data_IF_416043538102
#
_entry.id   IF_416043538102
#
_cell.length_a   1.000
_cell.length_b   1.000
_cell.length_c   1.000
_cell.angle_alpha   90.00
_cell.angle_beta   90.00
_cell.angle_gamma   90.00
#
_symmetry.space_group_name_H-M   'P 1'
#
loop_
_entity.id
_entity.type
_entity.pdbx_description
1 polymer ?
#
# COMPACT_ATOMS: atom_id res chain seq x y z
N UNK A 1 -4.36 -10.61 -8.96
CA UNK A 1 -4.59 -9.32 -8.87
C UNK A 1 -3.84 -8.64 -7.81
N UNK A 2 -2.99 -7.51 -7.88
CA UNK A 2 -1.80 -6.98 -7.43
C UNK A 2 -2.80 -6.07 -6.71
N UNK A 3 -1.88 -5.63 -5.58
CA UNK A 3 -2.90 -4.55 -4.77
C UNK A 3 -1.31 -3.90 -4.25
N UNK A 4 -1.39 -2.19 -3.79
CA UNK A 4 -0.56 -1.63 -2.87
C UNK A 4 -1.44 -1.43 -1.90
N UNK A 5 -0.45 -1.09 -0.47
CA UNK A 5 -1.05 -1.33 0.91
C UNK A 5 -0.09 0.21 0.99
N UNK A 6 -0.84 1.63 1.26
CA UNK A 6 -0.79 2.62 2.04
C UNK A 6 -1.53 2.89 3.07
N UNK A 7 0.14 2.33 3.99
CA UNK A 7 -0.38 2.06 5.78
C UNK A 7 -0.26 0.96 6.05
N UNK A 8 0.46 0.62 6.19
CA UNK A 8 0.85 -1.02 6.54
C UNK A 8 0.95 -1.10 8.41
N UNK A 9 0.11 -0.59 8.98
CA UNK A 9 -0.24 -0.76 10.01
C UNK A 9 -1.29 -2.18 10.39
N UNK A 10 -2.24 -2.01 11.67
CA UNK A 10 -2.74 -3.09 11.71
C UNK A 10 -3.88 -3.80 10.87
N UNK A 11 -4.29 -2.90 10.40
CA UNK A 11 -5.22 -3.22 8.83
C UNK A 11 -4.40 -3.46 7.92
N UNK A 12 -3.27 -3.17 6.98
CA UNK A 12 -2.53 -3.70 5.81
C UNK A 12 -2.14 -5.33 6.43
N UNK A 13 -1.64 -5.48 7.50
CA UNK A 13 -1.08 -6.57 7.68
C UNK A 13 -1.91 -7.74 8.00
N UNK A 14 -3.66 -7.09 8.73
CA UNK A 14 -4.71 -7.83 8.53
C UNK A 14 -5.23 -8.35 7.03
N UNK A 15 -4.73 -7.48 6.11
CA UNK A 15 -5.29 -7.59 4.67
C UNK A 15 -4.37 -8.66 3.90
N UNK A 16 -3.16 -8.41 4.16
CA UNK A 16 -1.93 -9.15 3.50
C UNK A 16 -2.56 -10.27 3.92
N UNK A 17 -2.25 -10.60 5.44
CA UNK A 17 -2.71 -12.23 6.05
C UNK A 17 -3.64 -13.18 5.01
N UNK A 18 -4.87 -11.77 4.63
CA UNK A 18 -6.04 -12.59 4.28
C UNK A 18 -6.00 -12.55 2.95
N UNK A 19 -4.92 -11.72 2.27
CA UNK A 19 -4.96 -11.78 0.53
C UNK A 19 -4.54 -12.89 0.03
N UNK A 20 -3.45 -13.54 0.30
CA UNK A 20 -3.28 -14.79 -0.75
C UNK A 20 -4.23 -15.73 -0.74
N UNK A 21 -4.98 -15.69 0.24
CA UNK A 21 -6.20 -16.83 0.44
C UNK A 21 -7.42 -16.67 -1.07
N UNK A 22 -7.22 -15.31 -1.54
CA UNK A 22 -8.07 -14.57 -2.12
C UNK A 22 -7.71 -14.79 -3.39
N UNK A 23 -6.32 -14.88 -4.12
CA UNK A 23 -5.95 -14.87 -5.09
C UNK A 23 -4.83 -13.39 -5.26
N UNK A 24 -5.34 -13.07 -4.46
CA UNK A 24 -4.26 -11.58 -4.36
C UNK A 24 -2.94 -11.08 -3.61
N UNK A 25 -2.26 -10.35 -4.60
CA UNK A 25 -1.10 -10.53 -4.58
C UNK A 25 -0.53 -9.03 -3.87
N UNK A 26 0.28 -9.02 -2.98
CA UNK A 26 0.17 -7.81 -2.18
C UNK A 26 2.21 -7.14 -2.79
N UNK A 27 1.91 -5.90 -3.75
CA UNK A 27 3.08 -6.15 -4.22
C UNK A 27 4.07 -5.07 -4.07
N UNK A 28 3.38 -4.51 -3.19
CA UNK A 28 3.70 -3.03 -2.27
C UNK A 28 3.17 -3.10 -0.75
N UNK A 29 3.61 -2.35 0.31
CA UNK A 29 3.68 -1.87 1.26
C UNK A 29 4.54 -0.60 1.23
N UNK A 30 3.65 0.42 1.82
CA UNK A 30 4.00 1.98 2.58
C UNK A 30 3.72 2.07 3.87
N UNK A 31 4.31 2.91 3.86
CA UNK A 31 4.04 3.33 5.58
C UNK A 31 5.12 4.79 5.49
N UNK A 32 5.06 5.55 6.92
CA UNK A 32 5.84 5.97 7.41
C UNK A 32 7.55 5.71 7.48
N UNK A 33 7.65 5.01 7.81
CA UNK A 33 9.39 4.27 7.74
C UNK A 33 9.80 4.45 6.58
N UNK A 34 8.96 3.97 5.40
CA UNK A 34 9.51 3.41 4.04
C UNK A 34 9.34 4.37 2.93
N UNK A 35 7.96 5.45 3.20
CA UNK A 35 7.92 5.96 2.08
C UNK A 35 7.94 7.85 2.81
N UNK A 36 9.40 7.48 3.00
CA UNK A 36 9.80 9.25 3.25
C UNK A 36 9.53 10.37 2.40
N UNK A 37 9.02 11.42 3.00
CA UNK A 37 8.33 12.34 1.89
C UNK A 37 7.68 12.26 0.73
N UNK A 38 6.67 10.83 0.72
CA UNK A 38 6.02 10.70 -0.55
C UNK A 38 6.97 9.87 -1.84
N UNK A 39 8.26 9.73 -1.63
CA UNK A 39 8.77 9.63 -2.37
C UNK A 39 8.68 8.42 -3.08
N UNK A 40 8.35 7.31 -2.31
CA UNK A 40 7.91 5.86 -2.92
C UNK A 40 6.82 5.37 -3.71
N UNK A 41 5.69 6.81 -3.75
CA UNK A 41 4.41 6.57 -4.37
C UNK A 41 4.65 7.17 -6.14
N UNK A 42 5.64 6.43 -6.89
CA UNK A 42 6.36 6.49 -8.23
C UNK A 42 5.79 6.10 -9.10
N UNK A 43 5.45 6.07 -10.47
CA UNK A 43 5.07 5.46 -11.47
C UNK A 43 5.77 4.17 -11.57
N UNK A 44 6.88 4.46 -11.63
CA UNK A 44 7.84 2.93 -11.27
C UNK A 44 7.37 2.10 -10.21
N UNK A 45 7.24 2.25 -9.04
CA UNK A 45 6.48 1.40 -7.99
C UNK A 45 5.18 1.04 -8.05
N UNK A 46 4.47 1.80 -8.98
CA UNK A 46 3.13 1.15 -9.25
C UNK A 46 2.58 0.79 -10.30
N UNK A 47 4.02 0.36 -11.13
CA UNK A 47 4.19 -0.15 -12.96
C UNK A 47 2.99 -1.52 -12.67
N UNK A 48 3.42 -2.41 -11.48
CA UNK A 48 2.55 -3.46 -11.53
C UNK A 48 1.22 -3.54 -11.24
N UNK A 49 0.71 -2.54 -10.44
CA UNK A 49 -0.18 -2.70 -9.04
C UNK A 49 -1.72 -2.13 -9.84
N UNK A 50 -2.60 -2.96 -9.38
CA UNK A 50 -4.19 -2.75 -10.18
C UNK A 50 -4.83 -2.09 -9.26
N UNK A 51 -5.02 -2.30 -8.04
CA UNK A 51 -5.37 -0.91 -6.79
C UNK A 51 -4.56 -0.66 -6.06
N UNK A 52 -4.45 0.68 -5.44
CA UNK A 52 -3.41 1.14 -4.05
C UNK A 52 -5.15 1.18 -3.03
N UNK A 53 -4.87 0.53 -1.07
CA UNK A 53 -6.15 0.60 -0.65
C UNK A 53 -4.97 1.70 0.47
N UNK A 54 -6.18 2.54 0.67
CA UNK A 54 -5.33 3.42 1.69
C UNK A 54 -5.97 3.05 2.93
N UNK A 55 -4.97 2.87 4.38
CA UNK A 55 -5.39 2.38 5.61
C UNK A 55 -4.46 3.64 6.40
N UNK A 56 -4.05 5.10 5.70
CA UNK A 56 -2.68 6.16 6.21
C UNK A 56 -4.00 6.55 7.13
N UNK A 57 -3.18 7.55 7.32
CA UNK A 57 -4.17 8.70 8.02
C UNK A 57 -4.55 10.21 7.43
N UNK A 58 -5.43 10.56 7.86
CA UNK A 58 -6.02 11.73 7.04
C UNK A 58 -5.45 12.62 6.54
N UNK A 59 -4.24 13.48 7.35
CA UNK A 59 -3.74 14.52 7.35
C UNK A 59 -2.50 14.13 6.16
N UNK A 60 -2.12 12.91 5.38
CA UNK A 60 -1.42 12.53 4.44
C UNK A 60 -2.46 11.70 3.12
N UNK A 61 -3.46 12.57 2.94
CA UNK A 61 -4.41 12.05 1.66
C UNK A 61 -4.01 12.77 0.41
N UNK A 62 -3.66 14.34 0.67
CA UNK A 62 -3.19 14.57 -0.60
C UNK A 62 -1.58 14.48 -1.05
N UNK A 63 -0.66 13.96 -0.12
CA UNK A 63 0.38 13.61 -0.93
C UNK A 63 0.68 12.63 -1.02
N UNK A 64 -0.27 11.63 -0.83
CA UNK A 64 -0.43 10.16 -1.17
C UNK A 64 -0.94 10.01 -2.79
#
# INVERSE_FOLDING_TARGET
MNIALLGYGKMGKLVEQRAASHGINVSLTLNSKNNHQFQSLTRENLADVDVCVDFSTPHVVIEN
#
